data_IF_134309771700
#
_entry.id   IF_134309771700
#
_cell.length_a   1.000
_cell.length_b   1.000
_cell.length_c   1.000
_cell.angle_alpha   90.00
_cell.angle_beta   90.00
_cell.angle_gamma   90.00
#
_symmetry.space_group_name_H-M   'P 1'
#
loop_
_entity.id
_entity.type
_entity.pdbx_description
1 polymer ?
#
# COMPACT_ATOMS: atom_id res chain seq x y z
N UNK A 1 16.78 -2.56 28.41
CA UNK A 1 16.37 -1.59 27.43
C UNK A 1 15.39 -1.94 26.17
N UNK A 2 14.51 -1.42 25.96
CA UNK A 2 13.92 -1.83 24.31
C UNK A 2 14.04 -1.09 23.33
N UNK A 3 14.34 -2.39 22.79
CA UNK A 3 15.24 -2.10 21.42
C UNK A 3 13.67 -1.48 20.83
N UNK A 4 13.49 -0.09 20.12
CA UNK A 4 12.52 0.24 19.37
C UNK A 4 13.04 0.64 18.00
N UNK A 5 13.54 -0.16 17.14
CA UNK A 5 13.71 0.55 15.95
C UNK A 5 12.29 0.45 14.64
N UNK A 6 12.79 1.37 13.66
CA UNK A 6 11.96 0.77 12.39
C UNK A 6 11.49 -0.49 11.92
N UNK A 7 12.17 -1.27 12.47
CA UNK A 7 11.72 -2.60 12.00
C UNK A 7 10.84 -3.42 12.94
N UNK A 8 11.05 -3.30 13.95
CA UNK A 8 10.10 -3.46 15.16
C UNK A 8 8.89 -2.50 15.43
N UNK A 9 9.14 -1.40 14.93
CA UNK A 9 7.33 -0.86 14.84
C UNK A 9 7.05 -1.10 13.65
N UNK A 10 7.60 -1.43 12.47
CA UNK A 10 6.77 -1.88 11.43
C UNK A 10 6.13 -3.04 11.20
N UNK A 11 7.08 -4.12 12.40
CA UNK A 11 6.85 -5.76 12.47
C UNK A 11 5.27 -5.32 13.30
N UNK A 12 4.94 -4.57 14.28
CA UNK A 12 4.32 -4.82 15.28
C UNK A 12 2.67 -3.73 14.65
N UNK A 13 3.30 -2.91 13.12
CA UNK A 13 2.14 -2.52 12.66
C UNK A 13 1.48 -3.63 12.16
N UNK A 14 2.08 -4.11 11.13
CA UNK A 14 1.98 -5.67 10.38
C UNK A 14 1.12 -6.54 10.97
N UNK A 15 1.38 -6.71 12.77
CA UNK A 15 0.90 -7.63 13.40
C UNK A 15 -0.68 -7.01 13.56
N UNK A 16 -0.92 -5.67 14.00
CA UNK A 16 -1.96 -5.50 14.51
C UNK A 16 -2.78 -5.23 12.99
N UNK A 17 -2.83 -4.92 12.21
CA UNK A 17 -2.91 -4.38 10.86
C UNK A 17 -3.54 -5.91 10.38
N UNK A 18 -2.36 -7.01 11.00
CA UNK A 18 -3.67 -8.46 10.15
C UNK A 18 -4.27 -8.81 11.27
N UNK A 19 -4.84 -8.48 12.27
CA UNK A 19 -5.77 -8.47 13.52
C UNK A 19 -7.29 -7.51 12.77
N UNK A 20 -6.96 -6.36 11.71
CA UNK A 20 -8.02 -6.22 11.85
C UNK A 20 -9.46 -6.60 10.78
N UNK A 21 -10.47 -6.65 10.96
CA UNK A 21 -11.62 -7.11 9.77
C UNK A 21 -12.03 -6.45 9.07
N UNK A 22 -10.96 -6.11 8.15
CA UNK A 22 -11.84 -4.91 6.99
C UNK A 22 -12.46 -6.03 5.58
N UNK A 23 -13.05 -5.52 4.97
CA UNK A 23 -13.94 -5.52 3.63
C UNK A 23 -13.44 -4.90 2.19
N UNK A 24 -13.04 -6.00 1.48
CA UNK A 24 -13.01 -5.48 0.46
C UNK A 24 -14.11 -4.79 -0.81
N UNK A 25 -14.11 -3.69 -0.80
CA UNK A 25 -14.86 -3.23 -1.87
C UNK A 25 -14.85 -3.22 -2.98
N UNK A 26 -13.21 -3.58 -4.06
CA UNK A 26 -13.02 -3.35 -5.00
C UNK A 26 -13.65 -4.98 -5.47
N UNK A 27 -13.96 -4.77 -6.87
CA UNK A 27 -14.61 -6.27 -7.83
C UNK A 27 -13.89 -6.27 -9.48
N UNK A 28 -13.32 -7.34 -9.50
CA UNK A 28 -12.98 -7.23 -10.58
C UNK A 28 -14.17 -8.87 -11.44
N UNK A 29 -14.59 -7.85 -12.18
CA UNK A 29 -16.21 -8.66 -12.62
C UNK A 29 -15.41 -9.89 -13.27
N UNK A 30 -14.35 -9.45 -14.47
CA UNK A 30 -13.94 -10.49 -15.06
C UNK A 30 -12.97 -11.69 -14.70
N UNK A 31 -12.89 -11.27 -13.78
CA UNK A 31 -12.00 -12.64 -12.90
C UNK A 31 -13.09 -12.84 -11.84
N UNK A 32 -14.03 -12.23 -11.53
CA UNK A 32 -14.57 -12.89 -10.34
C UNK A 32 -13.96 -12.59 -8.87
N UNK A 33 -13.27 -11.93 -8.74
CA UNK A 33 -12.43 -11.68 -7.47
C UNK A 33 -12.84 -10.24 -6.70
N UNK A 34 -12.43 -10.38 -5.06
CA UNK A 34 -12.82 -8.86 -4.65
C UNK A 34 -11.73 -8.89 -3.89
N UNK A 35 -10.74 -7.43 -4.12
CA UNK A 35 -9.65 -6.74 -3.47
C UNK A 35 -9.74 -5.35 -2.81
N UNK A 36 -9.00 -5.25 -2.13
CA UNK A 36 -8.76 -3.94 -1.20
C UNK A 36 -8.62 -2.36 -1.91
N UNK A 37 -9.93 -1.56 -2.05
CA UNK A 37 -9.36 -0.71 -2.83
C UNK A 37 -8.13 0.35 -1.69
N UNK A 38 -7.91 1.29 -1.99
CA UNK A 38 -7.23 2.32 -1.13
C UNK A 38 -7.83 2.69 0.28
N UNK A 39 -9.11 3.32 0.33
CA UNK A 39 -10.04 3.60 1.04
C UNK A 39 -10.52 2.57 2.08
N UNK A 40 -10.27 1.26 1.91
CA UNK A 40 -10.85 0.21 2.66
C UNK A 40 -10.06 0.01 3.89
N UNK A 41 -8.79 0.22 3.49
CA UNK A 41 -8.02 0.20 4.74
C UNK A 41 -6.79 1.21 5.09
N UNK A 42 -6.77 2.61 4.21
CA UNK A 42 -5.68 3.62 4.68
C UNK A 42 -5.72 4.23 5.68
N UNK A 43 -7.10 4.40 6.36
CA UNK A 43 -7.52 5.29 7.65
C UNK A 43 -7.01 3.94 8.35
N UNK A 44 -7.75 3.55 8.65
CA UNK A 44 -6.98 2.24 9.55
C UNK A 44 -5.26 2.07 9.86
N UNK A 45 -5.16 1.76 8.76
CA UNK A 45 -3.18 1.48 8.79
C UNK A 45 -2.44 3.40 8.79
N UNK A 46 -3.55 4.36 8.90
CA UNK A 46 -2.64 5.96 9.26
C UNK A 46 -2.81 5.53 10.75
N UNK A 47 -3.93 5.25 11.52
CA UNK A 47 -3.77 5.24 12.86
C UNK A 47 -2.95 4.10 13.24
N UNK A 48 -2.71 3.40 12.68
CA UNK A 48 -1.42 2.36 13.84
C UNK A 48 -0.27 3.04 12.99
N UNK A 49 -0.23 3.38 12.12
CA UNK A 49 1.31 4.18 11.97
C UNK A 49 1.72 5.57 12.48
N UNK A 50 0.96 5.84 13.14
CA UNK A 50 0.88 7.13 13.91
C UNK A 50 0.96 6.40 15.48
N UNK A 51 0.23 5.64 15.78
CA UNK A 51 0.63 4.92 17.08
C UNK A 51 2.50 4.70 17.38
N UNK A 52 2.74 4.02 16.31
CA UNK A 52 4.52 3.34 16.09
C UNK A 52 5.03 4.76 16.20
N UNK A 53 4.64 5.76 15.69
CA UNK A 53 5.42 7.20 15.12
C UNK A 53 6.03 6.75 13.95
N UNK A 54 5.69 6.07 13.07
CA UNK A 54 5.69 5.67 11.62
C UNK A 54 5.23 6.77 10.50
N UNK A 55 5.77 7.46 9.78
CA UNK A 55 5.21 8.30 8.63
C UNK A 55 5.65 7.78 7.14
N UNK A 56 4.58 7.76 6.61
CA UNK A 56 5.11 7.21 5.48
C UNK A 56 5.05 7.91 4.22
N UNK A 57 6.08 8.53 3.32
CA UNK A 57 5.50 9.46 2.29
C UNK A 57 6.09 8.89 0.95
N UNK A 58 4.77 9.06 0.37
CA UNK A 58 4.81 8.54 -1.28
C UNK A 58 5.12 9.32 -2.09
N UNK A 59 5.90 9.54 -3.24
CA UNK A 59 6.60 10.31 -3.83
C UNK A 59 6.54 9.57 -5.72
N UNK A 60 6.15 10.31 -6.28
CA UNK A 60 6.43 9.96 -7.98
C UNK A 60 7.34 10.42 -8.69
N UNK A 61 7.98 9.44 -9.66
CA UNK A 61 8.88 9.95 -10.40
C UNK A 61 7.95 9.19 -12.62
N UNK A 62 8.88 9.51 -13.19
CA UNK A 62 8.38 9.16 -14.33
C UNK A 62 8.36 7.70 -14.48
N UNK A 63 9.66 7.05 -13.78
CA UNK A 63 10.02 5.83 -13.61
C UNK A 63 9.80 4.82 -12.38
N UNK A 64 9.66 5.50 -11.47
CA UNK A 64 9.22 4.56 -10.20
C UNK A 64 7.95 5.48 -9.26
N UNK A 65 7.18 4.63 -8.51
CA UNK A 65 6.17 4.75 -7.18
C UNK A 65 7.34 5.02 -6.11
N UNK A 66 7.52 5.25 -5.42
CA UNK A 66 7.95 5.10 -4.04
C UNK A 66 7.68 5.34 -2.44
N UNK A 67 7.30 4.64 -1.79
CA UNK A 67 7.09 4.64 -0.45
C UNK A 67 8.40 4.59 0.63
N UNK A 68 8.58 5.76 1.26
CA UNK A 68 9.43 6.29 2.10
C UNK A 68 8.99 6.04 3.27
N UNK A 69 9.31 5.08 4.19
CA UNK A 69 8.82 4.77 5.94
C UNK A 69 9.90 5.68 6.38
N UNK A 70 9.67 5.83 7.18
CA UNK A 70 10.64 7.27 8.05
C UNK A 70 9.81 6.66 9.35
N UNK A 71 11.02 6.60 10.34
CA UNK A 71 10.80 6.56 11.88
C UNK A 71 10.70 7.77 12.60
N UNK A 72 9.68 8.27 12.98
CA UNK A 72 9.15 9.52 12.79
C UNK A 72 10.40 10.25 14.73
N UNK A 73 10.90 9.03 15.31
CA UNK A 73 11.39 9.32 16.45
C UNK A 73 13.01 9.45 16.66
N UNK A 74 13.08 8.57 15.18
CA UNK A 74 14.59 8.50 14.66
C UNK A 74 14.78 8.82 13.19
N UNK A 75 14.57 10.17 12.62
CA UNK A 75 14.26 10.13 11.00
C UNK A 75 15.25 9.77 10.33
N UNK A 76 16.52 9.48 10.56
CA UNK A 76 17.69 9.27 9.71
C UNK A 76 17.43 7.57 9.57
N UNK A 77 16.42 6.68 10.61
CA UNK A 77 16.04 5.32 10.08
C UNK A 77 14.94 5.22 9.05
N UNK A 78 15.16 4.76 7.89
CA UNK A 78 14.09 4.78 6.91
C UNK A 78 14.26 3.62 5.75
N UNK A 79 12.89 3.37 5.68
CA UNK A 79 12.88 2.28 4.95
C UNK A 79 12.35 2.47 3.25
N UNK A 80 12.80 2.11 2.00
CA UNK A 80 11.88 2.44 0.55
C UNK A 80 11.42 1.15 0.25
N UNK A 81 10.59 1.48 -0.46
CA UNK A 81 9.60 0.94 -1.02
C UNK A 81 9.74 1.47 -2.44
N UNK A 82 9.40 0.76 -3.78
CA UNK A 82 9.82 1.17 -4.50
C UNK A 82 8.75 0.13 -5.52
N UNK A 83 8.12 0.36 -6.81
CA UNK A 83 7.25 0.18 -7.57
C UNK A 83 7.50 0.79 -9.27
N UNK A 84 7.96 -0.04 -9.94
CA UNK A 84 7.95 0.91 -11.25
C UNK A 84 6.47 1.51 -12.04
N UNK A 85 7.03 2.72 -12.13
CA UNK A 85 5.72 3.62 -13.19
C UNK A 85 5.44 2.55 -14.44
N UNK A 86 4.38 2.20 -14.46
CA UNK A 86 4.02 2.13 -16.32
C UNK A 86 2.57 3.01 -16.84
N UNK A 87 2.97 2.88 -18.00
CA UNK A 87 1.72 4.21 -18.98
C UNK A 87 0.38 2.83 -19.08
N UNK A 88 -0.70 3.37 -18.15
CA UNK A 88 -1.59 2.70 -18.28
C UNK A 88 -2.94 3.66 -18.86
N UNK A 89 -3.34 3.31 -20.16
CA UNK A 89 -4.26 3.72 -20.68
C UNK A 89 -5.57 3.43 -20.84
N UNK A 90 -5.92 4.22 -19.49
CA UNK A 90 -7.18 4.22 -19.22
C UNK A 90 -8.05 4.40 -20.46
N UNK A 91 -9.08 3.21 -21.19
CA UNK A 91 -9.70 3.36 -22.01
C UNK A 91 -11.31 4.64 -21.17
N UNK A 92 -11.24 5.96 -22.25
CA UNK A 92 -11.99 6.82 -21.83
C UNK A 92 -11.47 7.90 -21.06
N UNK A 93 -10.37 7.80 -20.57
CA UNK A 93 -9.70 9.02 -20.09
C UNK A 93 -9.29 9.73 -20.87
N UNK A 94 -8.86 11.04 -20.09
CA UNK A 94 -7.52 11.84 -20.75
C UNK A 94 -6.00 11.92 -19.63
N UNK A 95 -5.22 12.67 -20.12
CA UNK A 95 -4.17 11.96 -19.68
C UNK A 95 -3.77 12.13 -17.98
N UNK A 96 -5.24 13.08 -17.88
CA UNK A 96 -4.70 13.90 -16.91
C UNK A 96 -5.37 12.40 -15.75
N UNK A 97 -6.85 12.18 -15.84
CA UNK A 97 -7.34 11.21 -15.58
C UNK A 97 -6.67 9.79 -15.38
N UNK A 98 -5.43 9.43 -16.81
CA UNK A 98 -5.22 8.41 -16.47
C UNK A 98 -3.60 8.26 -15.76
N UNK A 99 -2.99 10.10 -15.11
CA UNK A 99 -2.05 9.76 -14.28
C UNK A 99 -2.77 9.68 -12.87
N UNK A 100 -3.90 10.77 -12.47
CA UNK A 100 -4.31 10.21 -11.21
C UNK A 100 -4.76 8.92 -11.10
N UNK A 101 -5.18 8.02 -12.11
CA UNK A 101 -5.58 6.65 -11.79
C UNK A 101 -3.82 5.72 -11.38
N UNK A 102 -3.14 6.14 -12.12
CA UNK A 102 -1.77 5.64 -11.88
C UNK A 102 -1.22 5.12 -11.10
N UNK A 103 -1.30 6.98 -10.56
CA UNK A 103 -0.66 7.23 -9.05
C UNK A 103 -1.75 6.93 -7.98
N UNK A 104 -2.49 6.42 -8.02
CA UNK A 104 -3.78 5.78 -6.76
C UNK A 104 -3.23 4.17 -6.79
N UNK A 105 -2.98 3.79 -8.11
CA UNK A 105 -2.90 2.49 -8.65
C UNK A 105 -1.42 1.94 -7.28
N UNK A 106 -0.52 2.64 -7.71
CA UNK A 106 0.77 2.74 -7.48
C UNK A 106 0.60 2.52 -6.13
N UNK A 107 -0.05 4.29 -5.12
CA UNK A 107 0.01 4.52 -3.98
C UNK A 107 -0.36 2.37 -3.42
N UNK A 108 -1.92 2.57 -3.53
CA UNK A 108 -2.01 0.89 -3.03
C UNK A 108 -1.71 -0.32 -2.70
N UNK A 109 -0.75 -0.60 -3.99
CA UNK A 109 0.38 -1.38 -4.03
C UNK A 109 1.79 -1.44 -2.92
N UNK A 110 1.86 -0.31 -3.07
CA UNK A 110 2.96 0.35 -2.14
C UNK A 110 2.60 0.15 -0.61
N UNK A 111 1.56 0.38 -0.46
CA UNK A 111 0.75 0.10 1.18
C UNK A 111 0.79 -1.36 1.25
N UNK A 112 0.14 -2.23 0.05
CA UNK A 112 0.06 -3.76 0.19
C UNK A 112 1.52 -4.30 0.75
N UNK A 113 2.89 -3.51 0.00
CA UNK A 113 4.04 -4.28 0.34
C UNK A 113 4.22 -3.70 2.04
N UNK A 114 3.82 -2.49 2.04
CA UNK A 114 4.10 -1.93 3.75
C UNK A 114 3.46 -2.69 4.88
N UNK A 115 1.83 -3.16 4.06
CA UNK A 115 1.54 -3.70 5.30
C UNK A 115 1.65 -5.05 5.37
N UNK A 116 1.89 -5.63 3.84
CA UNK A 116 2.03 -7.15 4.04
C UNK A 116 0.59 -7.71 4.23
N UNK A 117 -0.34 -7.20 3.44
CA UNK A 117 -1.31 -7.25 2.72
C UNK A 117 -1.92 -8.53 1.93
N UNK A 118 -2.43 -9.10 2.36
CA UNK A 118 -2.75 -10.50 1.62
C UNK A 118 -4.09 -10.49 0.75
N UNK A 119 -4.01 -10.33 -0.46
CA UNK A 119 -5.18 -10.15 -1.43
C UNK A 119 -5.47 -11.93 -2.06
N UNK A 120 -6.34 -12.81 -2.41
CA UNK A 120 -6.94 -13.65 -2.82
C UNK A 120 -5.89 -13.87 -4.31
N UNK A 121 -4.96 -14.30 -4.81
CA UNK A 121 -4.34 -14.55 -5.95
C UNK A 121 -4.95 -14.76 -7.16
N UNK A 122 -4.50 -13.64 -8.12
CA UNK A 122 -5.61 -13.88 -9.13
C UNK A 122 -5.64 -15.64 -10.13
N UNK A 123 -4.14 -15.95 -9.84
CA UNK A 123 -3.66 -16.84 -10.50
C UNK A 123 -4.36 -18.37 -9.66
N UNK A 124 -4.44 -17.95 -8.73
CA UNK A 124 -4.77 -19.27 -7.84
C UNK A 124 -6.10 -19.40 -8.09
N UNK A 125 -6.66 -18.09 -8.26
CA UNK A 125 -8.93 -18.07 -8.59
C UNK A 125 -8.97 -18.37 -9.56
N UNK A 126 -8.13 -18.38 -10.72
CA UNK A 126 -8.22 -19.21 -12.37
C UNK A 126 -7.63 -19.87 -12.38
N UNK A 127 -7.04 -20.96 -11.99
CA UNK A 127 -6.22 -22.18 -12.35
C UNK A 127 -6.46 -23.19 -11.56
N UNK A 128 -7.10 -22.94 -10.61
CA UNK A 128 -8.18 -23.91 -9.93
C UNK A 128 -8.92 -24.32 -10.71
#
# INVERSE_FOLDING_TARGET
MEINNIYIKLMDVRVKFSKLNLKKSGENKFANFKYFELADFLPQATGLLEEAKLCPIVTFTNEYATLTLINGENPSEQIVFTSPMRDLQLKGSNELQALGGIETYQTRYLYIQLLNITESDTFDATSG
#
